data_IF_428107114079
#
_entry.id   IF_428107114079
#
_cell.length_a   1.000
_cell.length_b   1.000
_cell.length_c   1.000
_cell.angle_alpha   90.00
_cell.angle_beta   90.00
_cell.angle_gamma   90.00
#
_symmetry.space_group_name_H-M   'P 1'
#
loop_
_entity.id
_entity.type
_entity.pdbx_description
1 polymer ?
#
# COMPACT_ATOMS: atom_id res chain seq x y z
N UNK A 1 52.19 25.99 7.26
CA UNK A 1 50.42 25.95 8.43
C UNK A 1 49.78 24.89 7.57
N UNK A 2 48.96 23.99 7.87
CA UNK A 2 48.83 23.35 8.98
C UNK A 2 47.18 23.10 8.83
N UNK A 3 47.19 22.27 9.31
CA UNK A 3 45.54 21.18 9.09
C UNK A 3 44.05 21.53 9.63
N UNK A 4 43.16 21.52 9.02
CA UNK A 4 42.05 21.55 9.66
C UNK A 4 40.47 20.64 8.76
N UNK A 5 40.37 19.42 9.74
CA UNK A 5 39.46 18.10 8.66
C UNK A 5 38.36 18.79 8.85
N UNK A 6 37.25 17.85 7.95
CA UNK A 6 36.23 17.54 7.98
C UNK A 6 34.70 17.75 9.45
N UNK A 7 33.56 17.49 8.95
CA UNK A 7 33.29 16.45 8.58
C UNK A 7 32.18 16.07 7.79
N UNK A 8 32.10 15.21 7.72
CA UNK A 8 30.68 14.63 6.75
C UNK A 8 29.87 14.74 7.27
N UNK A 9 28.67 15.44 6.41
CA UNK A 9 26.98 14.89 7.03
C UNK A 9 26.41 14.30 6.31
N UNK A 10 26.11 12.94 6.18
CA UNK A 10 25.17 12.46 6.24
C UNK A 10 23.87 12.73 6.82
N UNK A 11 23.19 13.54 5.99
CA UNK A 11 21.64 14.09 6.42
C UNK A 11 20.87 13.28 5.76
N UNK A 12 20.29 11.84 6.00
CA UNK A 12 19.43 11.88 7.65
C UNK A 12 18.25 11.50 6.60
N UNK A 13 17.60 10.63 6.82
CA UNK A 13 16.24 10.01 6.96
C UNK A 13 15.37 11.08 7.03
N UNK A 14 14.69 12.22 5.96
CA UNK A 14 13.89 12.59 6.47
C UNK A 14 12.39 11.72 6.46
N UNK A 15 12.07 11.50 7.44
CA UNK A 15 10.88 10.94 7.20
C UNK A 15 9.91 11.97 6.62
N UNK A 16 9.37 11.74 5.57
CA UNK A 16 8.42 12.59 5.22
C UNK A 16 7.39 12.65 5.89
N UNK A 17 6.94 13.89 5.99
CA UNK A 17 5.73 14.12 6.66
C UNK A 17 4.76 13.29 6.98
N UNK A 18 3.65 13.07 7.90
CA UNK A 18 2.55 12.72 8.46
C UNK A 18 1.36 13.13 7.24
N UNK A 19 1.42 14.16 6.27
CA UNK A 19 0.19 14.26 5.68
C UNK A 19 0.89 13.36 4.03
N UNK A 20 1.97 13.66 4.02
CA UNK A 20 2.83 12.46 2.60
C UNK A 20 2.66 10.75 2.63
N UNK A 21 2.53 10.93 4.28
CA UNK A 21 2.85 9.41 4.21
C UNK A 21 0.84 8.46 4.82
N UNK A 22 0.15 9.29 4.67
CA UNK A 22 -1.50 9.16 4.76
C UNK A 22 -1.36 8.92 2.79
N UNK A 23 -1.08 10.03 2.19
CA UNK A 23 -1.49 9.79 0.68
C UNK A 23 -0.45 8.52 0.31
N UNK A 24 0.64 8.47 0.67
CA UNK A 24 0.74 6.95 0.28
C UNK A 24 0.68 5.83 0.82
N UNK A 25 -0.30 5.72 2.15
CA UNK A 25 -0.94 4.69 2.78
C UNK A 25 -0.30 4.05 3.68
N UNK A 26 -1.17 2.62 4.56
CA UNK A 26 -0.46 2.62 5.68
C UNK A 26 1.20 2.24 5.52
N UNK A 27 2.00 2.29 6.38
CA UNK A 27 3.01 1.82 6.00
C UNK A 27 3.31 0.24 6.60
N UNK A 28 3.48 -0.56 6.06
CA UNK A 28 4.10 -2.11 6.18
C UNK A 28 5.42 -2.71 6.42
N UNK A 29 5.83 -2.97 7.42
CA UNK A 29 7.05 -4.18 7.28
C UNK A 29 7.15 -4.93 6.46
N UNK A 30 8.51 -5.19 6.20
CA UNK A 30 8.58 -6.05 4.94
C UNK A 30 7.82 -7.90 5.17
N UNK A 31 8.05 -7.81 6.13
CA UNK A 31 7.00 -9.20 6.41
C UNK A 31 5.47 -8.83 5.66
N UNK A 32 4.83 -7.67 6.78
CA UNK A 32 3.23 -7.44 6.41
C UNK A 32 3.27 -7.31 4.85
N UNK A 33 4.38 -7.19 4.46
CA UNK A 33 3.97 -6.45 3.03
C UNK A 33 4.01 -7.96 1.62
N UNK A 34 5.13 -8.46 2.40
CA UNK A 34 5.30 -9.74 1.92
C UNK A 34 4.30 -10.81 1.84
N UNK A 35 3.43 -10.67 2.95
CA UNK A 35 2.04 -12.00 3.65
C UNK A 35 1.47 -11.24 2.88
N UNK A 36 0.69 -9.85 2.55
CA UNK A 36 0.07 -9.14 1.79
C UNK A 36 0.05 -9.57 0.07
N UNK A 37 1.16 -9.83 -0.08
CA UNK A 37 1.09 -9.77 -1.68
C UNK A 37 0.91 -11.29 -1.82
N UNK A 38 1.23 -12.24 -0.53
CA UNK A 38 1.12 -13.84 -1.07
C UNK A 38 -0.31 -14.05 -1.06
N UNK A 39 -0.96 -12.95 -0.37
CA UNK A 39 -2.77 -13.23 0.16
C UNK A 39 -3.14 -12.52 -1.42
N UNK A 40 -2.67 -11.28 -1.79
CA UNK A 40 -3.00 -10.71 -3.12
C UNK A 40 -2.92 -11.62 -4.33
N UNK A 41 -2.15 -12.48 -4.25
CA UNK A 41 -1.91 -13.42 -5.61
C UNK A 41 -2.48 -14.56 -5.56
N UNK A 42 -2.94 -15.33 -4.23
CA UNK A 42 -3.80 -16.45 -3.37
C UNK A 42 -4.90 -16.30 -4.15
N UNK A 43 -5.70 -14.80 -3.30
CA UNK A 43 -7.27 -14.62 -3.19
C UNK A 43 -7.32 -13.24 -4.35
N UNK A 44 -6.75 -12.88 -4.98
CA UNK A 44 -7.07 -11.62 -5.35
C UNK A 44 -6.87 -11.36 -6.64
N UNK A 45 -6.07 -11.69 -7.49
CA UNK A 45 -5.30 -11.47 -8.57
C UNK A 45 -5.85 -12.13 -9.84
N UNK A 46 -6.87 -13.18 -9.24
CA UNK A 46 -7.51 -13.92 -10.15
C UNK A 46 -8.45 -12.70 -10.66
N UNK A 47 -9.35 -12.38 -9.92
CA UNK A 47 -10.16 -11.24 -10.56
C UNK A 47 -9.96 -9.94 -11.08
N UNK A 48 -8.75 -8.72 -9.97
CA UNK A 48 -8.59 -8.06 -9.91
C UNK A 48 -7.16 -7.84 -10.90
N UNK A 49 -6.50 -8.74 -11.45
CA UNK A 49 -5.45 -9.09 -12.15
C UNK A 49 -3.96 -8.54 -11.34
N UNK A 50 -3.17 -9.00 -11.92
CA UNK A 50 -1.47 -9.18 -11.10
C UNK A 50 -1.02 -8.14 -11.17
N UNK A 51 -1.82 -6.95 -12.19
CA UNK A 51 -0.53 -5.39 -12.06
C UNK A 51 -2.15 -4.53 -11.35
N UNK A 52 -3.27 -5.12 -10.81
CA UNK A 52 -4.06 -4.39 -9.67
C UNK A 52 -4.94 -3.85 -11.22
N UNK A 53 -5.04 -3.74 -12.35
CA UNK A 53 -5.63 -2.94 -13.45
C UNK A 53 -7.05 -2.99 -14.01
N UNK A 54 -7.58 -4.89 -12.88
CA UNK A 54 -9.25 -4.89 -13.14
C UNK A 54 -8.95 -6.02 -13.96
N UNK A 55 -9.87 -6.96 -13.95
CA UNK A 55 -10.18 -8.22 -14.79
C UNK A 55 -12.12 -8.32 -14.90
N UNK A 56 -12.37 -9.29 -14.03
CA UNK A 56 -13.70 -8.97 -13.37
C UNK A 56 -14.10 -8.46 -12.14
N UNK A 57 -13.08 -8.34 -11.21
CA UNK A 57 -13.10 -6.64 -10.36
C UNK A 57 -12.58 -5.44 -10.72
N UNK A 58 -13.26 -5.11 -10.16
CA UNK A 58 -12.43 -3.24 -10.84
C UNK A 58 -11.46 -3.17 -10.27
N UNK A 59 -10.58 -1.83 -10.87
CA UNK A 59 -9.19 -1.88 -10.70
C UNK A 59 -8.73 -1.63 -9.13
N UNK A 60 -7.53 -1.81 -8.42
CA UNK A 60 -7.00 -1.45 -7.22
C UNK A 60 -5.76 -0.91 -7.02
N UNK A 61 -5.73 0.48 -8.18
CA UNK A 61 -4.29 0.86 -8.53
C UNK A 61 -4.50 1.71 -7.56
N UNK A 62 -3.42 2.38 -6.77
CA UNK A 62 -2.88 2.87 -5.69
C UNK A 62 -3.87 4.36 -6.04
N UNK A 63 -3.78 5.32 -7.21
CA UNK A 63 -4.17 6.45 -7.20
C UNK A 63 -6.49 6.07 -7.04
N UNK A 64 -6.73 5.25 -7.08
CA UNK A 64 -8.17 4.57 -6.90
C UNK A 64 -8.12 4.42 -5.27
N UNK A 65 -7.17 3.55 -4.67
CA UNK A 65 -7.37 2.74 -3.52
C UNK A 65 -6.98 4.00 -2.20
N UNK A 66 -6.22 4.45 -2.53
CA UNK A 66 -5.97 6.21 -1.72
C UNK A 66 -6.55 7.16 -1.67
N UNK A 67 -7.30 7.37 -2.92
CA UNK A 67 -8.80 8.22 -2.74
C UNK A 67 -10.14 7.68 -1.89
N UNK A 68 -9.51 6.15 -1.56
CA UNK A 68 -10.87 5.90 -1.33
C UNK A 68 -10.74 5.73 0.27
N UNK A 69 -9.31 5.57 1.03
CA UNK A 69 -9.14 5.50 2.29
C UNK A 69 -9.60 4.34 2.62
N UNK A 70 -8.51 3.87 4.04
CA UNK A 70 -8.47 2.74 4.62
C UNK A 70 -9.29 1.91 5.55
N UNK A 71 -10.29 3.02 5.80
CA UNK A 71 -11.53 2.34 6.69
C UNK A 71 -12.11 1.79 6.02
N UNK A 72 -12.74 2.53 4.30
CA UNK A 72 -13.43 2.31 3.49
C UNK A 72 -13.13 0.64 2.56
N UNK A 73 -11.75 0.66 2.63
CA UNK A 73 -11.39 -0.58 1.88
C UNK A 73 -11.26 -2.04 3.20
N UNK A 74 -11.50 -1.66 4.14
CA UNK A 74 -11.59 -2.74 4.97
C UNK A 74 -12.75 -2.82 5.53
N UNK A 75 -13.93 -2.14 5.49
CA UNK A 75 -15.12 -2.57 5.19
C UNK A 75 -15.57 -3.04 4.46
N UNK A 76 -15.19 -2.95 3.36
CA UNK A 76 -15.47 -3.39 1.63
C UNK A 76 -14.64 -5.40 1.51
N UNK A 77 -13.30 -5.26 1.76
CA UNK A 77 -12.56 -6.49 1.99
C UNK A 77 -13.78 -7.49 2.88
N UNK A 78 -13.79 -6.95 4.36
CA UNK A 78 -14.64 -7.19 5.56
C UNK A 78 -16.27 -8.33 4.68
N UNK A 79 -16.84 -7.21 4.34
CA UNK A 79 -18.66 -7.49 4.12
C UNK A 79 -18.27 -7.81 2.75
N UNK A 80 -17.45 -7.55 1.92
CA UNK A 80 -18.01 -7.51 0.60
C UNK A 80 -18.66 -7.35 -0.15
N UNK A 81 -19.41 -7.39 -1.54
CA UNK A 81 -20.53 -6.82 -2.19
C UNK A 81 -21.08 -7.63 -3.04
N UNK A 82 -22.68 -7.26 -3.04
CA UNK A 82 -23.72 -7.49 -3.99
C UNK A 82 -23.00 -7.86 -5.44
N UNK A 83 -22.05 -7.65 -6.06
CA UNK A 83 -22.11 -7.37 -7.44
C UNK A 83 -20.71 -8.61 -7.47
N UNK A 84 -20.98 -9.60 -6.65
CA UNK A 84 -19.26 -10.17 -6.63
C UNK A 84 -18.53 -10.59 -5.81
N UNK A 85 -18.09 -9.29 -4.87
CA UNK A 85 -16.90 -9.26 -4.03
C UNK A 85 -17.02 -10.01 -2.84
N UNK A 86 -16.02 -11.12 -2.64
CA UNK A 86 -16.65 -12.13 -1.38
C UNK A 86 -16.13 -11.31 -0.18
N UNK A 87 -16.85 -12.02 0.45
CA UNK A 87 -16.41 -11.49 1.80
C UNK A 87 -15.61 -12.04 2.63
N UNK A 88 -14.57 -11.80 3.51
CA UNK A 88 -13.34 -11.93 4.14
C UNK A 88 -13.30 -11.87 6.02
N UNK A 89 -14.29 -11.04 6.37
CA UNK A 89 -14.68 -10.98 7.64
C UNK A 89 -14.71 -12.13 8.35
#
# INVERSE_FOLDING_TARGET
>A
MAFGGAPLAMSGNKAAGDEEAAARGPQLSPAEFTEATEIYFQRCAGCHGVLRKGATGKPLTPDITRAKGTDYLKALITYGSPAGMPNWG
#
